data_IF_366118508026
#
_entry.id   IF_366118508026
#
_cell.length_a   1.000
_cell.length_b   1.000
_cell.length_c   1.000
_cell.angle_alpha   90.00
_cell.angle_beta   90.00
_cell.angle_gamma   90.00
#
_symmetry.space_group_name_H-M   'P 1'
#
loop_
_entity.id
_entity.type
_entity.pdbx_description
1 polymer ?
#
# COMPACT_ATOMS: atom_id res chain seq x y z
N UNK A 1 4.59 7.43 -26.57
CA UNK A 1 4.15 6.70 -26.51
C UNK A 1 4.75 5.83 -24.92
N UNK A 2 6.71 5.55 -25.58
CA UNK A 2 6.81 4.94 -24.25
C UNK A 2 7.01 5.37 -22.98
N UNK A 3 6.85 6.55 -23.26
CA UNK A 3 6.78 7.77 -21.29
C UNK A 3 5.42 7.27 -21.17
N UNK A 4 4.48 7.83 -21.66
CA UNK A 4 2.73 6.98 -21.54
C UNK A 4 2.69 5.74 -20.82
N UNK A 5 3.41 4.55 -21.56
CA UNK A 5 3.48 3.53 -21.10
C UNK A 5 4.11 3.58 -19.88
N UNK A 6 4.87 4.22 -19.19
CA UNK A 6 5.21 4.39 -17.95
C UNK A 6 4.41 5.00 -16.70
N UNK A 7 3.91 5.96 -17.44
CA UNK A 7 3.08 6.55 -16.31
C UNK A 7 2.18 5.83 -16.20
N UNK A 8 1.36 4.99 -16.97
CA UNK A 8 0.23 4.18 -17.29
C UNK A 8 0.76 2.79 -16.10
N UNK A 9 2.10 2.40 -16.29
CA UNK A 9 2.24 1.35 -15.31
C UNK A 9 2.96 2.05 -13.80
N UNK A 10 3.18 3.24 -13.64
CA UNK A 10 3.28 4.12 -12.14
C UNK A 10 1.98 3.96 -12.11
N UNK A 11 1.01 4.32 -12.46
CA UNK A 11 -0.67 4.38 -12.34
C UNK A 11 -1.15 3.25 -11.43
N UNK A 12 -0.68 2.00 -12.19
CA UNK A 12 -0.96 0.76 -12.29
C UNK A 12 -0.69 0.50 -10.92
N UNK A 13 0.28 0.94 -10.18
CA UNK A 13 0.44 0.68 -8.75
C UNK A 13 -0.15 1.03 -7.71
N UNK A 14 -0.85 2.06 -8.11
CA UNK A 14 -1.75 2.91 -7.12
C UNK A 14 -3.03 2.05 -6.82
N UNK A 15 -3.61 1.67 -7.19
CA UNK A 15 -4.41 1.06 -7.37
C UNK A 15 -4.78 -0.55 -6.91
N UNK A 16 -3.88 -1.32 -6.39
CA UNK A 16 -3.99 -2.17 -5.91
C UNK A 16 -4.97 -2.36 -4.75
N UNK A 17 -5.84 -3.21 -3.99
CA UNK A 17 -7.16 -3.05 -3.43
C UNK A 17 -6.42 -3.57 -2.25
N UNK A 18 -6.53 -2.18 -1.56
CA UNK A 18 -6.27 -2.49 0.14
C UNK A 18 -7.51 -3.63 0.57
N UNK A 19 -6.84 -5.07 0.92
CA UNK A 19 -7.35 -5.60 1.47
C UNK A 19 -6.95 -5.39 3.23
N UNK A 20 -7.66 -4.28 3.40
CA UNK A 20 -7.93 -4.31 4.97
C UNK A 20 -6.72 -3.80 6.01
N UNK A 21 -7.02 -2.86 6.59
CA UNK A 21 -6.27 -2.45 7.93
C UNK A 21 -6.83 -3.70 8.67
N UNK A 22 -5.62 -4.53 9.18
CA UNK A 22 -5.93 -5.91 9.62
C UNK A 22 -5.92 -5.01 11.09
N UNK A 23 -7.28 -5.62 12.75
CA UNK A 23 -7.34 -5.10 13.75
C UNK A 23 -5.87 -6.48 14.13
N UNK A 24 -4.79 -5.51 14.52
CA UNK A 24 -3.44 -6.12 15.26
C UNK A 24 -3.71 -7.32 16.39
N UNK A 25 -2.89 -8.24 16.02
CA UNK A 25 -2.81 -9.33 17.10
C UNK A 25 -2.84 -8.66 18.66
N UNK A 26 -3.96 -8.96 19.59
CA UNK A 26 -3.38 -8.09 20.84
C UNK A 26 -3.31 -8.87 21.33
N UNK A 27 -2.00 -9.15 21.81
CA UNK A 27 -1.37 -10.33 22.77
C UNK A 27 -2.10 -10.62 24.19
N UNK A 28 -2.69 -11.31 24.68
CA UNK A 28 -3.91 -11.44 26.03
C UNK A 28 -2.97 -11.80 27.28
N UNK A 29 -1.36 -11.89 26.97
CA UNK A 29 -0.30 -12.35 27.95
C UNK A 29 0.18 -11.79 28.58
N UNK A 30 -0.12 -10.32 29.16
CA UNK A 30 0.34 -9.89 30.50
C UNK A 30 -0.24 -8.25 30.94
N UNK A 31 -0.48 -8.44 32.26
CA UNK A 31 -1.75 -7.67 32.81
C UNK A 31 -1.01 -6.51 33.55
N UNK A 32 -1.86 -5.67 33.84
CA UNK A 32 -2.08 -4.69 34.77
C UNK A 32 -1.85 -3.02 34.23
N UNK A 33 -0.67 -2.71 34.10
CA UNK A 33 0.18 -1.60 32.76
C UNK A 33 -0.43 -1.76 31.67
N UNK A 34 0.15 -2.77 31.31
CA UNK A 34 -0.51 -2.98 29.68
C UNK A 34 -1.45 -2.62 29.38
N UNK A 35 -3.00 -3.17 29.83
CA UNK A 35 -4.44 -2.84 29.64
C UNK A 35 -4.64 -1.57 29.75
N UNK A 36 -4.05 -0.77 29.96
CA UNK A 36 -4.06 0.84 29.88
C UNK A 36 -3.37 1.75 28.05
N UNK A 37 -2.46 0.54 28.05
CA UNK A 37 -1.66 1.01 26.44
C UNK A 37 -2.30 0.33 25.30
N UNK A 38 -2.43 -1.56 25.71
CA UNK A 38 -3.57 -1.99 24.86
C UNK A 38 -4.73 -1.76 24.54
N UNK A 39 -5.64 -0.95 25.54
CA UNK A 39 -6.55 -0.18 25.23
C UNK A 39 -6.64 0.46 24.43
N UNK A 40 -5.86 2.17 24.64
CA UNK A 40 -5.27 2.75 23.47
C UNK A 40 -4.72 2.46 22.13
N UNK A 41 -3.86 1.02 22.07
CA UNK A 41 -3.52 0.83 20.97
C UNK A 41 -4.97 0.26 20.18
N UNK A 42 -5.17 -0.52 20.39
CA UNK A 42 -7.07 -0.91 20.72
C UNK A 42 -8.03 -0.04 19.74
N UNK A 43 -7.69 1.12 20.97
CA UNK A 43 -8.51 2.80 20.09
C UNK A 43 -8.06 3.21 19.01
N UNK A 44 -6.92 3.59 18.95
CA UNK A 44 -6.19 4.51 17.87
C UNK A 44 -6.12 3.53 16.28
N UNK A 45 -6.38 2.17 16.90
CA UNK A 45 -5.95 1.16 15.49
C UNK A 45 -7.75 1.34 15.05
N UNK A 46 -8.79 0.92 15.90
CA UNK A 46 -9.90 1.55 15.34
C UNK A 46 -11.01 2.65 14.89
N UNK A 47 -9.81 4.22 15.39
CA UNK A 47 -9.87 5.12 14.73
C UNK A 47 -8.69 4.99 13.12
N UNK A 48 -8.01 4.75 13.23
CA UNK A 48 -7.18 4.75 12.09
C UNK A 48 -8.49 3.73 10.99
N UNK A 49 -8.59 2.99 11.34
CA UNK A 49 -9.74 1.94 10.08
C UNK A 49 -10.96 2.88 9.75
N UNK A 50 -11.22 3.71 10.91
CA UNK A 50 -12.19 4.62 10.38
C UNK A 50 -11.69 5.86 9.47
N UNK A 51 -10.39 6.34 9.97
CA UNK A 51 -9.81 7.04 8.74
C UNK A 51 -9.73 6.32 7.51
N UNK A 52 -9.14 5.50 7.52
CA UNK A 52 -8.66 4.37 6.08
C UNK A 52 -10.04 4.37 5.29
N UNK A 53 -11.11 3.78 5.90
CA UNK A 53 -12.84 3.44 5.41
C UNK A 53 -13.04 5.13 4.97
N UNK A 54 -13.06 5.86 5.41
CA UNK A 54 -13.06 7.64 4.94
C UNK A 54 -12.27 7.91 3.62
N UNK A 55 -11.27 7.64 3.64
CA UNK A 55 -10.33 7.31 2.64
C UNK A 55 -10.75 6.98 1.17
N UNK A 56 -11.05 5.55 1.41
CA UNK A 56 -11.08 4.30 0.60
C UNK A 56 -12.49 4.75 -0.18
N UNK A 57 -13.47 5.48 0.24
CA UNK A 57 -14.63 5.93 -1.19
C UNK A 57 -14.05 6.97 -2.00
N UNK A 58 -12.81 7.19 -2.04
CA UNK A 58 -12.23 8.24 -2.78
C UNK A 58 -11.83 7.47 -3.83
N UNK A 59 -10.51 6.66 -2.90
CA UNK A 59 -9.54 5.55 -3.58
C UNK A 59 -10.59 4.62 -4.60
N UNK A 60 -11.47 3.82 -3.63
CA UNK A 60 -12.20 2.87 -4.77
C UNK A 60 -12.61 3.56 -6.31
N UNK A 61 -12.65 4.47 -5.94
CA UNK A 61 -13.44 5.28 -7.71
C UNK A 61 -12.18 5.51 -8.42
N UNK A 62 -10.67 5.71 -8.10
CA UNK A 62 -9.76 6.16 -8.55
C UNK A 62 -9.36 4.85 -9.11
N UNK A 63 -9.59 3.33 -8.58
CA UNK A 63 -9.45 2.48 -8.78
C UNK A 63 -9.66 1.87 -10.11
N UNK A 64 -11.39 2.67 -10.09
CA UNK A 64 -12.07 2.15 -11.15
C UNK A 64 -12.03 2.48 -12.76
N UNK A 65 -11.56 3.90 -12.36
CA UNK A 65 -11.06 4.87 -13.41
C UNK A 65 -9.79 4.40 -14.03
N UNK A 66 -8.92 3.65 -13.32
CA UNK A 66 -7.48 3.34 -13.89
C UNK A 66 -7.65 1.95 -14.88
N UNK A 67 -9.02 1.17 -14.24
CA UNK A 67 -9.13 0.39 -15.47
C UNK A 67 -9.79 0.56 -16.70
N UNK A 68 -10.47 1.90 -16.25
CA UNK A 68 -10.98 2.41 -18.19
C UNK A 68 -10.33 3.08 -18.16
N UNK A 69 -9.15 3.50 -18.00
CA UNK A 69 -8.14 4.77 -18.43
C UNK A 69 -7.30 3.30 -19.35
N UNK A 70 -7.19 2.56 -18.85
CA UNK A 70 -6.54 1.26 -19.97
C UNK A 70 -6.89 1.04 -21.49
N UNK A 71 -8.30 1.30 -21.29
CA UNK A 71 -8.88 1.05 -22.20
C UNK A 71 -9.15 2.00 -23.32
N UNK A 72 -9.19 3.29 -22.72
CA UNK A 72 -9.23 4.53 -23.85
C UNK A 72 -7.94 4.77 -23.91
N UNK A 73 -6.76 4.50 -23.74
CA UNK A 73 -5.43 4.52 -23.46
C UNK A 73 -5.21 3.85 -25.24
N UNK A 74 -5.40 2.30 -25.14
CA UNK A 74 -5.56 1.57 -26.59
C UNK A 74 -6.22 1.41 -27.40
N UNK A 75 -7.54 2.44 -27.16
CA UNK A 75 -8.49 3.12 -28.03
C UNK A 75 -9.16 4.16 -28.11
N UNK A 76 -8.22 5.62 -28.71
CA UNK A 76 -8.96 6.90 -28.48
C UNK A 76 -9.96 7.32 -29.67
N UNK A 77 -11.02 5.95 -29.29
CA UNK A 77 -12.56 6.48 -30.07
C UNK A 77 -13.34 7.17 -29.83
N UNK A 78 -13.78 8.25 -30.28
CA UNK A 78 -14.74 9.31 -29.45
C UNK A 78 -16.06 8.90 -28.75
N UNK A 79 -16.51 7.28 -28.23
CA UNK A 79 -17.50 6.97 -27.70
C UNK A 79 -16.80 6.37 -26.04
N UNK A 80 -15.44 5.99 -26.56
CA UNK A 80 -14.44 5.59 -25.33
C UNK A 80 -14.18 7.01 -24.49
N UNK A 81 -14.10 8.28 -24.90
CA UNK A 81 -13.77 9.32 -24.35
C UNK A 81 -15.17 9.62 -23.82
N UNK A 82 -16.26 9.82 -24.22
CA UNK A 82 -17.62 9.82 -23.55
C UNK A 82 -17.58 9.45 -22.08
N UNK A 83 -17.97 7.93 -22.35
CA UNK A 83 -17.82 7.32 -21.68
C UNK A 83 -16.77 7.56 -19.96
N UNK A 84 -15.27 7.72 -20.62
CA UNK A 84 -14.18 7.95 -19.77
C UNK A 84 -14.82 9.23 -19.21
N UNK A 85 -15.23 10.26 -19.66
CA UNK A 85 -15.46 11.77 -19.31
C UNK A 85 -16.52 11.62 -17.55
N UNK A 86 -18.00 10.54 -18.21
CA UNK A 86 -18.68 10.26 -17.02
C UNK A 86 -17.98 9.48 -15.83
N UNK A 87 -17.10 8.68 -15.73
CA UNK A 87 -16.48 8.22 -14.74
C UNK A 87 -15.29 9.13 -13.91
N UNK A 88 -14.67 10.15 -14.55
CA UNK A 88 -14.58 11.19 -14.10
C UNK A 88 -14.98 12.10 -12.69
N UNK A 89 -16.36 12.50 -13.33
CA UNK A 89 -16.83 12.84 -12.69
C UNK A 89 -17.41 12.18 -11.32
N UNK A 90 -17.95 10.95 -11.38
CA UNK A 90 -18.01 9.53 -10.67
C UNK A 90 -16.55 9.90 -9.13
N UNK A 91 -15.25 9.66 -10.01
CA UNK A 91 -14.29 10.35 -9.06
C UNK A 91 -14.70 11.24 -8.21
N UNK A 92 -14.35 11.80 -8.90
CA UNK A 92 -15.05 13.63 -8.66
C UNK A 92 -15.18 13.77 -7.22
N UNK A 93 -16.91 13.34 -7.77
CA UNK A 93 -17.81 13.05 -6.70
C UNK A 93 -17.43 12.37 -5.29
N UNK A 94 -17.03 11.01 -5.12
CA UNK A 94 -16.38 10.54 -4.47
C UNK A 94 -15.24 11.02 -3.74
N UNK A 95 -14.16 11.36 -4.60
CA UNK A 95 -13.37 12.19 -3.73
C UNK A 95 -13.68 13.57 -3.12
N UNK A 96 -14.47 14.30 -3.12
CA UNK A 96 -15.04 15.18 -2.23
C UNK A 96 -15.82 14.34 -0.99
N UNK A 97 -16.77 13.79 -1.39
CA UNK A 97 -17.31 12.92 -0.38
C UNK A 97 -16.44 11.89 0.72
N UNK A 98 -15.50 11.69 0.19
CA UNK A 98 -14.08 11.27 0.72
C UNK A 98 -13.34 12.09 2.01
N UNK A 99 -12.99 13.45 0.95
CA UNK A 99 -12.53 14.92 2.51
C UNK A 99 -13.98 15.41 2.72
N UNK A 100 -15.05 15.27 2.73
CA UNK A 100 -16.00 15.53 3.80
C UNK A 100 -16.05 14.76 4.88
N UNK A 101 -15.60 13.46 4.09
CA UNK A 101 -15.79 12.30 5.77
C UNK A 101 -14.35 12.25 6.40
N UNK A 102 -13.36 12.84 5.59
CA UNK A 102 -12.37 12.95 6.97
C UNK A 102 -12.15 14.24 7.65
N UNK A 103 -12.50 15.33 7.23
CA UNK A 103 -13.06 16.59 8.05
C UNK A 103 -14.01 16.15 9.20
N UNK A 104 -14.93 15.10 9.21
CA UNK A 104 -15.42 14.60 10.15
C UNK A 104 -14.94 13.58 10.67
N UNK A 105 -14.00 13.46 11.12
CA UNK A 105 -13.66 12.55 12.07
C UNK A 105 -13.33 13.20 13.00
N UNK A 106 -13.40 12.50 14.12
CA UNK A 106 -12.81 12.90 15.32
C UNK A 106 -11.01 12.93 15.51
N UNK A 107 -10.73 13.92 16.45
CA UNK A 107 -9.31 14.19 16.78
C UNK A 107 -8.78 13.23 18.02
N UNK A 108 -8.83 12.65 18.65
CA UNK A 108 -8.61 12.12 19.90
C UNK A 108 -7.01 12.08 20.23
N UNK A 109 -6.98 11.86 21.40
CA UNK A 109 -5.22 11.84 22.20
C UNK A 109 -4.90 10.73 22.45
N UNK A 110 -3.90 10.00 21.91
CA UNK A 110 -3.43 8.76 22.61
C UNK A 110 -1.76 9.20 23.29
N UNK A 111 -2.15 9.54 24.99
CA UNK A 111 -0.69 9.93 25.53
C UNK A 111 -0.23 8.93 26.06
N UNK A 112 -0.74 7.92 25.83
CA UNK A 112 0.19 6.71 26.53
C UNK A 112 0.77 5.84 25.31
N UNK A 113 0.62 6.20 23.96
CA UNK A 113 1.38 5.86 22.69
C UNK A 113 2.49 6.45 22.43
N UNK A 114 3.58 6.25 22.35
CA UNK A 114 4.85 6.96 21.77
C UNK A 114 4.73 7.30 20.25
N UNK A 115 3.72 7.62 19.57
CA UNK A 115 3.66 8.03 18.18
C UNK A 115 4.77 9.55 18.14
N UNK A 116 5.26 8.62 17.00
CA UNK A 116 5.99 10.00 15.78
C UNK A 116 5.17 11.37 15.83
N UNK A 117 5.26 12.48 15.57
CA UNK A 117 4.58 13.99 15.17
C UNK A 117 3.57 13.23 14.04
N UNK A 118 4.24 12.69 13.37
CA UNK A 118 3.54 12.58 12.14
C UNK A 118 2.23 11.35 11.74
N UNK A 119 2.10 10.73 13.08
CA UNK A 119 1.38 9.97 13.68
C UNK A 119 0.45 9.91 13.92
N UNK A 120 0.24 11.38 14.33
CA UNK A 120 -0.75 11.63 15.25
C UNK A 120 -1.97 12.13 14.77
N UNK A 121 -3.41 12.13 15.17
CA UNK A 121 -4.44 12.02 14.70
C UNK A 121 -4.40 13.47 13.55
N UNK A 122 -4.26 14.72 14.43
CA UNK A 122 -4.52 15.85 13.64
C UNK A 122 -3.44 15.95 11.92
N UNK A 123 -1.82 15.05 12.77
CA UNK A 123 -0.76 15.16 11.44
C UNK A 123 -1.44 14.26 10.66
N UNK A 124 -2.28 12.72 10.59
CA UNK A 124 -2.40 12.46 9.90
C UNK A 124 -3.76 12.54 8.92
N UNK A 125 -4.92 13.39 9.78
CA UNK A 125 -6.08 14.09 8.74
C UNK A 125 -5.68 14.93 8.13
N UNK A 126 -4.53 15.82 8.43
CA UNK A 126 -3.83 16.99 7.44
C UNK A 126 -3.22 16.14 6.41
N UNK A 127 -2.34 15.42 6.26
CA UNK A 127 -1.86 14.51 5.03
C UNK A 127 -3.02 13.89 4.52
N UNK A 128 -3.76 13.35 5.09
CA UNK A 128 -4.93 12.67 4.04
C UNK A 128 -5.84 13.76 3.56
N UNK A 129 -5.84 14.65 4.42
CA UNK A 129 -6.78 15.99 3.40
C UNK A 129 -6.43 16.36 2.15
N UNK A 130 -4.69 16.71 2.05
CA UNK A 130 -4.07 17.34 1.23
C UNK A 130 -3.74 16.03 0.46
N UNK A 131 -3.67 14.49 0.49
CA UNK A 131 -3.76 13.45 -0.12
C UNK A 131 -5.22 13.81 -1.15
N UNK A 132 -6.37 13.74 -0.66
CA UNK A 132 -7.32 13.77 -0.81
C UNK A 132 -7.68 15.24 -2.10
N UNK A 133 -7.30 16.70 -1.87
CA UNK A 133 -6.71 17.70 -2.72
C UNK A 133 -6.06 17.38 -3.84
N UNK A 134 -5.09 16.92 -3.74
CA UNK A 134 -3.91 16.45 -5.26
C UNK A 134 -4.57 15.13 -6.02
N UNK A 135 -5.54 14.81 -4.98
CA UNK A 135 -6.68 13.41 -6.35
C UNK A 135 -7.08 13.87 -6.53
N UNK A 136 -7.65 15.02 -6.45
CA UNK A 136 -8.86 16.02 -7.08
C UNK A 136 -8.20 16.06 -8.13
N UNK A 137 -7.40 17.30 -7.76
CA UNK A 137 -6.33 18.12 -9.12
C UNK A 137 -6.23 16.66 -10.21
N UNK A 138 -5.70 15.88 -9.77
CA UNK A 138 -5.14 14.39 -10.89
C UNK A 138 -6.73 14.37 -11.47
N UNK A 139 -8.25 14.12 -10.82
CA UNK A 139 -8.93 13.59 -11.31
C UNK A 139 -9.48 14.99 -12.42
N UNK A 140 -9.69 16.07 -12.07
CA UNK A 140 -9.29 17.02 -12.79
C UNK A 140 -8.60 17.43 -14.10
N UNK A 141 -7.44 16.84 -13.84
CA UNK A 141 -6.55 16.57 -14.98
C UNK A 141 -6.75 15.97 -16.05
N UNK A 142 -7.45 14.77 -15.89
CA UNK A 142 -7.84 14.16 -16.87
C UNK A 142 -8.94 14.44 -18.11
N UNK A 143 -9.74 15.54 -17.83
CA UNK A 143 -10.34 16.28 -19.09
C UNK A 143 -9.77 16.94 -20.03
N UNK A 144 -8.81 17.56 -19.42
CA UNK A 144 -7.78 18.72 -20.48
C UNK A 144 -6.56 17.75 -21.12
N UNK A 145 -6.14 16.17 -20.65
CA UNK A 145 -5.31 15.43 -21.18
C UNK A 145 -6.09 14.50 -22.56
N UNK A 146 -7.27 14.21 -22.26
CA UNK A 146 -7.98 13.90 -23.33
C UNK A 146 -8.15 14.70 -24.45
N UNK A 147 -8.60 16.19 -24.04
CA UNK A 147 -8.56 17.12 -25.53
C UNK A 147 -7.01 17.34 -26.10
N UNK A 148 -6.10 16.92 -25.43
CA UNK A 148 -4.91 17.37 -25.66
C UNK A 148 -4.37 15.70 -26.65
N UNK A 149 -4.84 14.53 -26.52
CA UNK A 149 -4.76 13.64 -27.10
C UNK A 149 -5.54 13.45 -28.12
N UNK A 150 -6.74 13.94 -28.01
CA UNK A 150 -7.90 14.26 -29.39
C UNK A 150 -6.93 15.11 -30.43
N UNK A 151 -6.26 16.01 -29.81
CA UNK A 151 -5.92 17.30 -30.87
C UNK A 151 -4.00 16.61 -30.96
N UNK A 152 -3.46 15.33 -30.94
CA UNK A 152 -2.22 15.26 -31.08
C UNK A 152 -1.64 16.21 -30.44
N UNK A 153 -1.95 16.65 -29.55
CA UNK A 153 -0.60 17.45 -28.73
C UNK A 153 0.27 16.24 -27.83
N UNK A 154 1.42 16.32 -28.18
CA UNK A 154 2.09 15.53 -27.57
C UNK A 154 3.12 16.12 -26.71
N UNK A 155 2.99 17.57 -26.33
CA UNK A 155 3.47 18.39 -25.30
C UNK A 155 2.30 17.88 -23.97
N UNK A 156 1.47 18.22 -24.41
CA UNK A 156 0.26 18.75 -23.25
C UNK A 156 -0.20 17.18 -22.66
N UNK A 157 0.11 15.91 -23.99
CA UNK A 157 0.41 14.83 -22.97
C UNK A 157 1.09 14.54 -21.81
N UNK A 158 2.71 14.63 -22.55
CA UNK A 158 3.83 14.52 -21.77
C UNK A 158 3.14 15.50 -20.26
N UNK A 159 3.09 16.55 -20.47
CA UNK A 159 2.77 17.33 -19.06
C UNK A 159 1.68 16.59 -17.98
N UNK A 160 0.49 16.00 -18.69
CA UNK A 160 -0.48 15.40 -18.07
C UNK A 160 0.63 14.12 -17.17
N UNK A 161 1.13 13.46 -18.00
CA UNK A 161 1.75 12.33 -17.20
C UNK A 161 2.53 12.48 -16.42
N UNK A 162 3.46 13.34 -16.55
CA UNK A 162 4.22 14.33 -15.28
C UNK A 162 2.77 14.37 -14.00
N UNK A 163 1.91 15.12 -14.50
CA UNK A 163 0.69 14.96 -12.96
C UNK A 163 0.37 14.01 -12.63
N UNK A 164 -0.33 12.78 -13.02
CA UNK A 164 -0.48 11.38 -12.61
C UNK A 164 0.55 10.87 -12.34
N UNK A 165 2.14 11.04 -12.62
CA UNK A 165 3.22 10.38 -11.50
C UNK A 165 3.13 10.90 -10.63
N UNK A 166 3.02 12.59 -10.29
CA UNK A 166 2.98 13.34 -9.14
C UNK A 166 2.18 13.12 -8.63
N UNK A 167 0.77 13.07 -8.58
CA UNK A 167 -0.35 12.19 -7.61
C UNK A 167 -0.24 10.87 -7.34
N UNK A 168 0.13 10.01 -8.09
CA UNK A 168 0.76 8.66 -8.39
C UNK A 168 1.58 8.38 -6.95
N UNK A 169 3.09 9.12 -7.08
CA UNK A 169 3.50 9.28 -5.59
C UNK A 169 3.39 9.98 -4.11
N UNK A 170 2.56 10.74 -4.36
CA UNK A 170 1.88 11.22 -3.68
C UNK A 170 0.72 10.19 -2.84
N UNK A 171 -0.18 9.27 -3.30
CA UNK A 171 -1.25 8.34 -2.85
C UNK A 171 -0.05 7.21 -2.46
N UNK A 172 0.59 6.71 -3.10
CA UNK A 172 1.98 5.84 -2.15
C UNK A 172 2.56 6.35 -0.99
N UNK A 173 2.73 7.54 -0.53
CA UNK A 173 3.39 7.92 -0.09
C UNK A 173 2.17 8.20 1.18
N UNK A 174 0.99 8.55 0.92
CA UNK A 174 0.03 8.41 2.11
C UNK A 174 -0.20 7.11 2.29
N UNK A 175 -0.09 6.03 1.94
CA UNK A 175 -0.52 4.73 1.98
C UNK A 175 1.11 4.40 3.17
N UNK A 176 2.43 4.45 2.41
CA UNK A 176 3.42 4.50 3.88
C UNK A 176 3.19 4.50 4.75
N UNK A 177 2.15 6.34 5.08
CA UNK A 177 2.25 6.55 5.92
C UNK A 177 1.06 6.14 7.07
N UNK A 178 -0.05 5.56 6.39
CA UNK A 178 -1.07 5.07 7.08
C UNK A 178 -0.61 3.33 7.50
N UNK A 179 -0.04 3.01 6.89
CA UNK A 179 0.93 1.34 6.81
C UNK A 179 1.69 1.38 8.45
N UNK A 180 2.82 2.47 8.25
CA UNK A 180 3.28 3.23 9.73
C UNK A 180 2.95 3.87 10.90
N UNK A 181 1.38 4.02 10.76
CA UNK A 181 0.62 4.39 11.82
C UNK A 181 -0.29 3.06 12.17
N UNK A 182 -0.50 2.12 11.39
CA UNK A 182 -0.99 0.64 11.59
C UNK A 182 0.12 -0.06 12.11
N UNK A 183 1.62 -0.11 11.91
CA UNK A 183 2.68 -0.56 12.45
C UNK A 183 2.75 -0.01 13.97
N UNK A 184 2.47 0.53 14.56
CA UNK A 184 2.05 1.55 16.10
C UNK A 184 1.46 0.67 16.76
N UNK A 185 0.92 -0.06 16.09
CA UNK A 185 -0.53 -1.01 16.67
C UNK A 185 -0.20 -2.46 16.97
N UNK A 186 1.25 -2.89 16.08
CA UNK A 186 1.53 -4.08 16.04
C UNK A 186 2.75 -4.32 16.95
N UNK A 187 2.82 -5.48 18.01
CA UNK A 187 4.17 -6.16 18.38
C UNK A 187 4.78 -6.03 17.65
N UNK A 188 6.43 -5.26 18.09
CA UNK A 188 7.82 -5.17 17.26
C UNK A 188 8.07 -6.77 17.34
N UNK A 189 7.82 -7.90 18.22
CA UNK A 189 7.91 -9.02 18.26
C UNK A 189 7.74 -9.95 17.41
N UNK A 190 6.45 -9.89 16.86
CA UNK A 190 5.43 -10.51 15.70
C UNK A 190 6.39 -10.71 14.44
N UNK A 191 5.92 -11.58 14.01
CA UNK A 191 6.24 -11.59 12.50
C UNK A 191 5.70 -10.88 11.70
N UNK A 192 4.13 -10.63 11.94
CA UNK A 192 3.39 -9.45 11.59
C UNK A 192 3.84 -8.00 11.45
N UNK A 193 4.54 -7.76 12.58
CA UNK A 193 5.82 -6.54 12.41
C UNK A 193 6.41 -6.30 11.05
N UNK A 194 7.24 -7.74 10.68
CA UNK A 194 8.20 -8.00 9.98
C UNK A 194 7.76 -7.97 8.87
N UNK A 195 6.53 -8.75 8.47
CA UNK A 195 5.61 -8.55 7.47
C UNK A 195 5.01 -6.89 7.01
N UNK A 196 4.52 -6.36 8.12
CA UNK A 196 4.16 -5.18 7.52
C UNK A 196 5.30 -3.87 7.36
N UNK A 197 6.11 -4.33 7.63
CA UNK A 197 7.62 -3.26 7.40
C UNK A 197 8.06 -3.95 5.92
N UNK A 198 7.90 -4.89 5.07
CA UNK A 198 7.64 -5.15 3.84
C UNK A 198 6.98 -4.70 3.21
N UNK A 199 5.79 -4.41 3.64
CA UNK A 199 4.65 -4.15 2.27
C UNK A 199 5.28 -2.58 2.51
N UNK A 200 5.70 -1.48 3.82
CA UNK A 200 5.88 -0.23 3.46
C UNK A 200 7.48 0.10 2.71
N UNK A 201 8.09 -0.93 2.81
CA UNK A 201 8.85 -0.97 1.83
C UNK A 201 8.55 -1.48 0.14
N UNK A 202 7.55 -1.95 -0.02
CA UNK A 202 7.19 -2.20 -1.40
C UNK A 202 6.30 -0.74 -1.69
N UNK A 203 6.03 0.27 -0.20
CA UNK A 203 5.20 1.48 -0.95
C UNK A 203 6.65 2.38 -1.38
N UNK A 204 7.52 2.37 -0.46
CA UNK A 204 8.79 3.48 -0.41
C UNK A 204 9.34 2.71 -1.84
N UNK A 205 9.52 1.95 -2.09
CA UNK A 205 9.98 1.69 -3.48
C UNK A 205 9.41 1.79 -4.91
N UNK A 206 7.50 1.91 -4.37
CA UNK A 206 7.04 2.52 -5.84
C UNK A 206 7.43 3.88 -5.67
N UNK A 207 7.25 4.71 -4.38
CA UNK A 207 7.29 6.17 -4.30
C UNK A 207 8.71 6.50 -5.35
N UNK A 208 9.71 5.48 -5.10
CA UNK A 208 11.06 6.03 -5.25
C UNK A 208 11.59 5.63 -7.09
N UNK A 209 10.50 4.73 -7.59
CA UNK A 209 10.09 4.51 -8.93
C UNK A 209 9.54 5.48 -9.54
N UNK A 210 8.23 5.67 -9.08
CA UNK A 210 7.86 6.65 -9.51
C UNK A 210 8.57 8.19 -9.62
N UNK A 211 9.61 8.52 -8.70
CA UNK A 211 10.24 9.84 -8.22
C UNK A 211 11.48 9.72 -9.80
N UNK A 212 11.64 8.59 -10.20
CA UNK A 212 13.08 8.02 -11.00
C UNK A 212 12.07 8.03 -12.22
N UNK A 213 10.97 8.00 -12.90
CA UNK A 213 10.34 7.85 -13.78
C UNK A 213 9.99 9.45 -14.28
N UNK A 214 9.57 10.30 -13.39
CA UNK A 214 9.33 11.88 -13.61
C UNK A 214 10.38 11.97 -13.56
N UNK A 215 11.81 12.39 -13.37
CA UNK A 215 13.33 12.78 -13.57
C UNK A 215 13.74 12.10 -14.70
N UNK A 216 13.73 11.12 -15.53
CA UNK A 216 13.25 10.49 -16.44
C UNK A 216 12.72 10.80 -18.06
N UNK A 217 11.42 11.17 -17.85
CA UNK A 217 10.68 12.27 -18.32
C UNK A 217 10.70 13.04 -18.45
N UNK A 218 11.57 13.86 -17.79
CA UNK A 218 12.02 15.18 -18.17
C UNK A 218 13.34 15.50 -18.46
N UNK A 219 14.23 14.39 -18.71
CA UNK A 219 15.41 14.30 -19.68
C UNK A 219 16.89 14.04 -18.21
N UNK A 220 16.40 14.30 -17.32
CA UNK A 220 16.99 14.24 -16.21
C UNK A 220 18.13 12.47 -16.06
N UNK A 221 19.19 12.49 -15.30
CA UNK A 221 20.01 11.25 -15.19
C UNK A 221 19.37 10.78 -13.61
N UNK A 222 19.33 9.49 -13.12
CA UNK A 222 19.54 9.41 -11.80
C UNK A 222 20.30 8.15 -11.01
N UNK A 223 21.43 9.03 -10.90
CA UNK A 223 22.94 8.06 -10.30
C UNK A 223 22.67 7.40 -9.50
N UNK A 224 21.79 7.87 -8.54
CA UNK A 224 21.85 7.08 -7.27
C UNK A 224 20.76 6.01 -7.39
N UNK A 225 19.77 5.61 -8.01
CA UNK A 225 18.79 4.50 -8.49
C UNK A 225 18.90 2.98 -8.29
N UNK A 226 20.24 3.21 -8.70
CA UNK A 226 21.02 1.50 -8.22
C UNK A 226 21.38 1.32 -7.21
N UNK A 227 21.82 2.49 -6.42
CA UNK A 227 22.25 1.89 -5.31
C UNK A 227 21.20 2.38 -4.14
N UNK A 228 19.95 2.99 -4.13
CA UNK A 228 19.11 2.80 -3.62
C UNK A 228 18.00 1.73 -3.70
N UNK A 229 17.81 1.17 -5.16
CA UNK A 229 17.55 0.07 -5.33
C UNK A 229 18.19 -1.70 -4.41
N UNK A 230 19.38 -1.22 -4.33
CA UNK A 230 20.62 -2.63 -3.55
C UNK A 230 20.26 -1.92 -2.38
N UNK A 231 19.96 -0.97 -1.60
CA UNK A 231 19.98 -0.68 -0.16
C UNK A 231 18.09 -1.03 0.40
N UNK A 232 17.15 -0.76 -0.84
CA UNK A 232 15.95 -1.42 -0.37
C UNK A 232 16.44 -3.33 0.05
N UNK A 233 16.44 -3.47 -1.33
CA UNK A 233 17.17 -5.15 -1.00
C UNK A 233 17.34 -5.73 -0.16
N UNK A 234 18.88 -4.55 0.86
CA UNK A 234 19.01 -4.89 1.50
C UNK A 234 18.15 -5.16 3.29
N UNK A 235 17.24 -3.91 2.93
CA UNK A 235 16.67 -3.89 4.12
C UNK A 235 15.44 -5.06 4.19
N UNK A 236 15.36 -5.45 2.66
CA UNK A 236 14.25 -6.45 2.65
C UNK A 236 14.61 -7.58 3.47
N UNK A 237 16.06 -7.99 2.74
CA UNK A 237 16.34 -9.18 3.56
C UNK A 237 16.83 -9.05 5.11
N UNK A 238 17.11 -8.44 5.66
CA UNK A 238 17.03 -8.17 7.03
C UNK A 238 15.71 -8.15 7.64
N UNK A 239 14.73 -7.67 6.86
CA UNK A 239 13.01 -8.33 7.20
C UNK A 239 13.00 -9.56 7.52
N UNK A 240 13.44 -10.33 5.81
CA UNK A 240 13.27 -11.91 5.92
C UNK A 240 13.78 -12.47 7.06
N UNK A 241 15.18 -12.26 7.50
CA UNK A 241 15.65 -12.87 8.31
C UNK A 241 15.35 -13.00 9.83
N UNK A 242 14.78 -12.18 9.92
CA UNK A 242 14.21 -11.69 11.81
C UNK A 242 12.98 -12.03 11.32
N UNK A 243 11.69 -11.89 10.00
CA UNK A 243 10.55 -12.42 10.15
C UNK A 243 10.76 -13.77 9.90
N UNK A 244 11.31 -14.81 9.27
CA UNK A 244 11.62 -16.35 9.20
C UNK A 244 11.57 -16.58 10.33
N UNK A 245 12.63 -16.02 11.14
CA UNK A 245 13.01 -16.72 12.30
C UNK A 245 11.63 -16.53 13.80
N UNK A 246 11.44 -15.72 13.64
CA UNK A 246 9.74 -15.65 14.32
C UNK A 246 8.90 -16.23 13.51
N UNK A 247 8.15 -16.71 12.67
CA UNK A 247 6.96 -17.25 12.33
C UNK A 247 7.68 -18.83 12.33
N UNK A 248 8.90 -19.24 12.47
CA UNK A 248 9.42 -20.53 12.61
C UNK A 248 9.28 -21.06 14.16
N UNK A 249 9.16 -19.82 15.31
CA UNK A 249 9.37 -20.32 16.03
C UNK A 249 7.82 -20.02 16.47
N UNK A 250 6.97 -18.99 16.12
CA UNK A 250 5.54 -18.91 16.68
C UNK A 250 4.59 -20.24 16.20
N UNK A 251 5.16 -20.86 15.04
CA UNK A 251 4.44 -22.05 14.70
C UNK A 251 4.97 -23.27 15.55
N UNK A 252 6.21 -23.35 15.71
CA UNK A 252 7.00 -24.67 16.73
C UNK A 252 6.69 -24.43 17.75
N UNK A 253 5.99 -23.60 18.34
CA UNK A 253 5.63 -23.05 19.62
C UNK A 253 4.11 -23.30 19.50
N UNK A 254 3.21 -23.24 18.71
CA UNK A 254 1.76 -23.43 18.93
C UNK A 254 1.40 -24.74 18.40
N UNK A 255 2.54 -25.24 17.71
CA UNK A 255 2.40 -26.77 17.51
C UNK A 255 2.27 -27.64 18.55
N UNK A 256 3.67 -27.19 19.48
CA UNK A 256 3.80 -28.21 20.91
C UNK A 256 2.77 -27.54 21.76
N UNK A 257 2.17 -26.36 22.00
CA UNK A 257 0.48 -26.64 22.60
C UNK A 257 -0.50 -27.55 22.29
N UNK A 258 -0.58 -27.40 20.79
CA UNK A 258 -1.23 -27.98 20.18
C UNK A 258 -1.77 -29.30 20.40
N UNK A 259 -0.28 -29.89 20.64
CA UNK A 259 -0.11 -31.45 20.61
C UNK A 259 0.05 -31.77 21.66
N UNK A 260 0.02 -30.84 23.15
CA UNK A 260 -0.84 -30.70 24.51
C UNK A 260 -2.03 -31.03 24.81
N UNK A 261 -2.94 -30.22 23.85
CA UNK A 261 -4.42 -30.22 23.82
C UNK A 261 -5.43 -31.39 23.92
N UNK A 262 -5.76 -31.97 24.35
CA UNK A 262 -6.90 -33.11 23.81
C UNK A 262 -8.10 -32.70 23.00
N UNK A 263 -8.35 -33.10 22.01
CA UNK A 263 -9.46 -33.43 20.77
C UNK A 263 -9.45 -31.88 20.26
N UNK A 264 -10.80 -31.42 19.91
CA UNK A 264 -11.26 -30.37 19.17
C UNK A 264 -11.90 -29.11 20.49
N UNK A 265 -10.85 -28.76 21.25
CA UNK A 265 -11.10 -27.89 22.20
C UNK A 265 -11.06 -26.83 21.55
N UNK A 266 -11.52 -25.64 22.22
CA UNK A 266 -11.30 -23.86 21.63
C UNK A 266 -10.24 -23.64 21.89
N UNK A 267 -9.54 -24.25 22.34
CA UNK A 267 -8.09 -23.63 22.27
C UNK A 267 -6.91 -24.43 20.93
N UNK A 268 -7.43 -25.55 20.68
CA UNK A 268 -6.91 -26.29 19.68
C UNK A 268 -7.53 -25.99 18.12
N UNK A 269 -8.63 -25.34 18.36
CA UNK A 269 -9.27 -24.29 17.06
C UNK A 269 -8.26 -22.99 16.71
N UNK A 270 -8.45 -22.58 18.17
CA UNK A 270 -7.75 -21.05 18.09
C UNK A 270 -5.75 -21.46 17.56
N UNK A 271 -5.36 -22.05 18.02
CA UNK A 271 -3.65 -22.89 17.42
C UNK A 271 -3.81 -22.86 16.54
N UNK A 272 -4.64 -23.89 15.68
CA UNK A 272 -4.78 -24.09 14.43
C UNK A 272 -5.07 -22.85 13.78
N UNK A 273 -5.94 -22.01 14.18
CA UNK A 273 -6.25 -20.67 12.93
C UNK A 273 -4.50 -19.83 12.84
N UNK A 274 -4.05 -19.82 14.29
CA UNK A 274 -2.47 -18.86 14.30
C UNK A 274 -1.28 -19.36 13.69
N UNK A 275 -1.48 -21.07 13.35
CA UNK A 275 -0.78 -22.10 12.68
C UNK A 275 -0.81 -21.41 11.21
N UNK A 276 -2.29 -21.39 10.73
CA UNK A 276 -2.81 -20.98 9.08
C UNK A 276 -2.40 -19.69 9.05
N UNK A 277 -2.61 -18.68 9.89
CA UNK A 277 -2.14 -17.43 9.83
C UNK A 277 -0.11 -17.24 10.04
N UNK A 278 0.36 -17.58 10.84
CA UNK A 278 1.59 -17.47 10.82
C UNK A 278 2.43 -18.57 9.11
N UNK A 279 1.31 -19.39 8.26
CA UNK A 279 2.09 -20.26 7.63
C UNK A 279 1.84 -18.69 6.39
N UNK A 280 0.81 -18.25 6.38
CA UNK A 280 0.61 -17.53 5.78
C UNK A 280 1.63 -15.88 5.86
N UNK A 281 1.85 -15.54 7.12
CA UNK A 281 3.10 -14.58 7.36
C UNK A 281 4.75 -15.15 6.59
N UNK A 282 4.33 -16.85 6.92
CA UNK A 282 6.06 -17.34 5.57
C UNK A 282 5.80 -17.33 4.52
N UNK A 283 4.34 -16.96 3.85
CA UNK A 283 4.87 -16.77 2.14
C UNK A 283 5.02 -15.41 1.75
N UNK A 284 4.73 -14.53 3.05
CA UNK A 284 4.97 -13.06 2.71
C UNK A 284 6.51 -12.85 2.53
N UNK A 285 7.34 -13.70 3.49
CA UNK A 285 8.76 -13.33 3.27
C UNK A 285 9.39 -14.48 2.05
N UNK A 286 8.69 -15.00 1.59
CA UNK A 286 9.03 -15.73 0.14
C UNK A 286 8.59 -14.38 -1.21
N UNK A 287 7.28 -14.14 -1.00
CA UNK A 287 7.33 -12.49 -1.76
C UNK A 287 8.40 -11.74 -1.53
N UNK A 288 8.77 -11.65 -0.90
CA UNK A 288 9.67 -10.74 0.18
C UNK A 288 11.19 -10.64 -0.70
N UNK A 289 11.29 -12.30 -0.70
CA UNK A 289 13.07 -12.49 -1.34
C UNK A 289 12.72 -12.43 -2.77
N UNK A 290 11.46 -12.69 -3.43
CA UNK A 290 11.42 -12.87 -4.99
C UNK A 290 11.32 -11.02 -4.96
N UNK A 291 10.90 -10.24 -4.67
CA UNK A 291 11.00 -8.80 -4.77
C UNK A 291 12.55 -8.56 -4.40
N UNK A 292 13.25 -8.74 -3.43
CA UNK A 292 14.71 -8.20 -3.55
C UNK A 292 15.25 -8.95 -4.89
N UNK A 293 15.29 -9.91 -5.42
CA UNK A 293 16.17 -10.58 -6.30
C UNK A 293 15.75 -9.77 -7.46
N UNK A 294 14.41 -9.57 -7.70
CA UNK A 294 13.80 -8.47 -8.84
C UNK A 294 14.77 -7.06 -9.13
N UNK A 295 14.89 -6.07 -7.58
CA UNK A 295 15.48 -5.35 -7.84
C UNK A 295 17.00 -5.57 -8.01
N UNK A 296 17.62 -6.44 -7.58
CA UNK A 296 19.15 -6.84 -7.75
C UNK A 296 19.71 -6.92 -8.91
N UNK A 297 17.86 -7.44 -9.66
CA UNK A 297 18.26 -7.88 -11.16
C UNK A 297 18.11 -6.84 -12.46
N UNK A 298 17.86 -5.69 -11.68
CA UNK A 298 17.95 -4.45 -12.27
C UNK A 298 19.14 -3.91 -13.17
N UNK A 299 19.29 -3.52 -14.90
CA UNK A 299 20.78 -3.37 -15.12
C UNK A 299 21.11 -2.42 -14.73
N UNK A 300 22.57 -2.38 -14.25
CA UNK A 300 23.77 -1.73 -14.15
C UNK A 300 23.94 -0.71 -14.96
N UNK A 301 24.24 1.02 -14.38
CA UNK A 301 24.26 2.17 -15.24
C UNK A 301 23.11 2.83 -15.33
N UNK A 302 23.38 3.67 -16.61
CA UNK A 302 22.10 4.56 -16.88
C UNK A 302 20.70 4.09 -16.82
N UNK A 303 19.81 5.15 -15.82
CA UNK A 303 18.46 4.23 -15.37
C UNK A 303 17.54 4.28 -17.07
N UNK A 304 17.11 3.00 -17.59
CA UNK A 304 16.36 3.65 -18.52
C UNK A 304 14.61 3.51 -18.19
N UNK A 305 14.00 4.05 -19.24
CA UNK A 305 12.16 3.25 -18.86
C UNK A 305 11.64 2.00 -18.87
N UNK A 306 12.79 0.95 -19.18
CA UNK A 306 12.83 -0.11 -19.16
C UNK A 306 12.82 -0.56 -18.32
N UNK A 307 14.14 -0.22 -17.25
CA UNK A 307 14.53 -0.44 -15.96
C UNK A 307 13.27 0.03 -14.73
N UNK A 308 12.97 1.34 -15.17
CA UNK A 308 11.95 1.25 -14.33
C UNK A 308 10.61 0.69 -14.68
N UNK A 309 10.37 0.42 -15.46
CA UNK A 309 9.16 -0.38 -16.13
C UNK A 309 9.07 -2.41 -15.52
N UNK A 310 10.46 -2.61 -15.74
CA UNK A 310 10.46 -3.79 -15.11
C UNK A 310 10.69 -3.49 -13.53
N UNK A 311 11.21 -2.71 -12.63
CA UNK A 311 10.77 -2.80 -11.58
C UNK A 311 9.70 -2.27 -10.88
N UNK A 312 8.65 -1.72 -11.82
CA UNK A 312 7.29 -1.25 -11.44
C UNK A 312 6.22 -2.61 -11.24
N UNK A 313 7.14 -3.23 -12.57
CA UNK A 313 5.94 -4.43 -13.14
C UNK A 313 6.10 -5.59 -11.64
N UNK A 314 7.54 -5.53 -11.37
CA UNK A 314 8.04 -6.29 -9.96
C UNK A 314 7.24 -6.17 -8.48
N UNK A 315 6.88 -4.80 -8.20
CA UNK A 315 6.48 -3.90 -7.05
C UNK A 315 5.16 -4.25 -7.30
N UNK A 316 4.40 -4.67 -8.47
CA UNK A 316 2.90 -5.07 -9.06
C UNK A 316 2.53 -6.40 -8.22
N UNK A 317 3.43 -7.44 -9.04
CA UNK A 317 3.51 -8.92 -8.57
C UNK A 317 3.08 -9.26 -7.24
N UNK A 318 4.13 -8.23 -6.74
CA UNK A 318 4.52 -8.53 -5.27
C UNK A 318 3.45 -7.96 -4.61
N UNK A 319 2.64 -7.01 -5.22
CA UNK A 319 1.69 -6.54 -4.30
C UNK A 319 0.19 -7.29 -4.26
N UNK A 320 -0.07 -7.71 -5.49
CA UNK A 320 -0.82 -8.48 -5.90
C UNK A 320 -0.68 -9.87 -5.03
N UNK A 321 0.43 -10.67 -4.53
CA UNK A 321 0.35 -11.76 -3.89
C UNK A 321 0.52 -11.19 -2.42
N UNK A 322 0.72 -9.73 -1.93
CA UNK A 322 0.37 -9.52 -0.49
C UNK A 322 -1.19 -9.50 -0.37
N UNK A 323 -1.80 -9.11 -1.65
CA UNK A 323 -2.99 -8.83 -1.02
C UNK A 323 -3.64 -10.51 -1.14
N UNK A 324 -3.53 -11.03 -1.92
CA UNK A 324 -3.86 -12.38 -1.64
C UNK A 324 -3.53 -12.83 -0.20
N UNK A 325 -2.60 -12.89 0.03
CA UNK A 325 -1.94 -13.18 1.59
C UNK A 325 -3.19 -13.10 2.52
N UNK A 326 -3.58 -11.13 2.54
CA UNK A 326 -4.52 -10.33 3.03
C UNK A 326 -6.03 -11.22 3.11
N UNK A 327 -5.99 -11.51 1.74
CA UNK A 327 -7.26 -11.80 1.69
C UNK A 327 -7.64 -13.12 2.39
N UNK A 328 -6.53 -13.80 2.30
CA UNK A 328 -6.37 -15.46 2.91
C UNK A 328 -6.54 -15.24 4.12
N UNK A 329 -5.74 -14.15 4.65
CA UNK A 329 -5.57 -14.05 6.16
C UNK A 329 -6.63 -13.52 6.78
N UNK A 330 -7.72 -12.82 6.10
CA UNK A 330 -9.14 -12.25 6.81
C UNK A 330 -10.42 -13.42 7.16
N UNK A 331 -9.68 -14.59 5.38
CA UNK A 331 -10.88 -15.84 5.20
C UNK A 331 -10.61 -16.14 6.73
N UNK A 332 -9.35 -17.15 7.16
CA UNK A 332 -8.96 -17.37 8.51
C UNK A 332 -9.37 -16.47 9.88
N UNK A 333 -9.60 -15.52 9.74
CA UNK A 333 -9.93 -14.96 10.87
C UNK A 333 -11.76 -14.91 10.79
N UNK A 334 -12.65 -14.83 9.83
CA UNK A 334 -13.78 -15.22 9.75
C UNK A 334 -14.36 -16.29 9.49
N UNK A 335 -13.51 -17.13 9.64
CA UNK A 335 -14.26 -18.64 9.90
C UNK A 335 -14.62 -18.61 11.12
N UNK A 336 -15.71 -19.39 11.67
CA UNK A 336 -16.05 -19.28 12.84
C UNK A 336 -15.57 -20.73 13.47
N UNK A 337 -15.27 -20.89 14.58
CA UNK A 337 -14.98 -22.24 14.91
C UNK A 337 -16.02 -22.91 15.88
#
# INVERSE_FOLDING_TARGET
>A
MKRLCVALAATMLLFAPEAGAQAGRVDTGKAVTSNAISAQMASYGQWLQRLTAAQMVGLSELQSLRDKWQNVAQATRPIVIISFRAEIAKARAAMLRSDELIRALDRPKFPLLDLAPDLLPDALIGHMLKTSANALELVDSFGPMLDAMLARDGKAADRAALKLLDAAKLLVDSQALLGTAMMATIDKDTAQYDAMQFDMLLYRSAARLIDAAGVTMRGGTQPEFHGDMERIAAEIDGIIARGTEKVEAAIADAKAELDEEEGDSAMALLLRKSIEMDELERRSFTTARAFAAALRALPKGAVSFAHIQQALNAVRIAREAMDAISTAQNDVLAREG
#
